data_IF_112961483812
#
_entry.id   IF_112961483812
#
_cell.length_a   1.000
_cell.length_b   1.000
_cell.length_c   1.000
_cell.angle_alpha   90.00
_cell.angle_beta   90.00
_cell.angle_gamma   90.00
#
_symmetry.space_group_name_H-M   'P 1'
#
loop_
_entity.id
_entity.type
_entity.pdbx_description
1 polymer ?
#
# COMPACT_ATOMS: atom_id res chain seq x y z
N UNK A 1 -3.41 -15.70 20.57
CA UNK A 1 -2.24 -16.36 19.84
C UNK A 1 -2.55 -16.64 18.34
N UNK A 2 -1.50 -16.00 17.48
CA UNK A 2 -1.59 -16.98 16.08
C UNK A 2 -0.31 -17.12 15.90
N UNK A 3 0.03 -18.16 14.96
CA UNK A 3 0.92 -19.32 14.91
C UNK A 3 1.06 -19.47 13.62
N UNK A 4 1.96 -18.40 12.48
CA UNK A 4 2.22 -18.70 11.27
C UNK A 4 3.20 -19.62 10.79
N UNK A 5 3.47 -20.50 9.73
CA UNK A 5 4.45 -20.89 8.56
C UNK A 5 5.04 -19.47 8.30
N UNK A 6 6.71 -19.25 8.34
CA UNK A 6 7.21 -18.24 7.59
C UNK A 6 8.47 -18.81 7.06
N UNK A 7 8.49 -18.54 5.80
CA UNK A 7 9.67 -19.25 4.60
C UNK A 7 9.82 -20.68 4.71
N UNK A 8 11.04 -21.15 5.15
CA UNK A 8 10.52 -22.87 4.85
C UNK A 8 9.86 -23.68 5.91
N UNK A 9 9.80 -24.26 5.59
CA UNK A 9 8.82 -25.45 6.73
C UNK A 9 9.05 -25.97 7.82
N UNK A 10 10.35 -25.33 7.87
CA UNK A 10 10.92 -25.39 9.81
C UNK A 10 10.81 -24.64 10.80
N UNK A 11 10.25 -23.07 9.97
CA UNK A 11 10.26 -21.55 10.40
C UNK A 11 9.07 -21.35 10.70
N UNK A 12 8.32 -20.52 12.35
CA UNK A 12 7.38 -20.27 12.91
C UNK A 12 7.06 -18.83 12.97
N UNK A 13 6.42 -18.09 13.03
CA UNK A 13 6.12 -17.10 13.52
C UNK A 13 4.99 -17.14 14.31
N UNK A 14 5.32 -17.20 15.72
CA UNK A 14 3.88 -16.75 16.52
C UNK A 14 4.31 -15.14 17.16
N UNK A 15 2.93 -14.65 17.27
CA UNK A 15 2.41 -13.58 17.55
C UNK A 15 1.46 -13.68 18.54
N UNK A 16 2.06 -13.39 19.69
CA UNK A 16 0.87 -13.09 20.59
C UNK A 16 0.45 -11.63 21.39
N UNK A 17 -0.69 -11.45 21.52
CA UNK A 17 -1.31 -9.60 22.23
C UNK A 17 -0.94 -9.86 24.00
N UNK A 18 -0.40 -9.07 24.72
CA UNK A 18 0.10 -8.84 25.86
C UNK A 18 -0.78 -8.11 26.11
N UNK A 19 -2.27 -8.53 26.74
CA UNK A 19 -3.20 -7.86 27.46
C UNK A 19 -2.93 -7.69 28.77
N UNK A 20 -2.05 -7.84 29.72
CA UNK A 20 -2.10 -7.70 30.74
C UNK A 20 -0.20 -7.23 31.08
N UNK A 21 0.26 -6.64 30.47
CA UNK A 21 1.48 -5.62 30.10
C UNK A 21 2.26 -6.82 31.07
N UNK A 22 2.50 -8.29 31.29
CA UNK A 22 3.00 -8.48 31.99
C UNK A 22 4.94 -8.62 31.21
N UNK A 23 5.72 -8.05 31.86
CA UNK A 23 7.28 -7.96 31.49
C UNK A 23 8.14 -9.52 31.35
N UNK A 24 7.34 -10.21 31.89
CA UNK A 24 8.59 -11.58 31.54
C UNK A 24 7.26 -12.55 31.03
N UNK A 25 6.80 -11.95 30.04
CA UNK A 25 5.76 -13.45 28.96
C UNK A 25 6.62 -13.68 28.50
N UNK A 26 7.31 -13.18 28.05
CA UNK A 26 8.63 -13.51 26.42
C UNK A 26 9.43 -14.76 27.43
N UNK A 27 10.05 -14.79 28.46
CA UNK A 27 10.38 -15.71 29.25
C UNK A 27 9.67 -17.06 29.59
N UNK A 28 8.58 -16.99 30.45
CA UNK A 28 7.69 -17.90 29.77
C UNK A 28 7.38 -18.96 29.33
N UNK A 29 6.91 -17.81 27.78
CA UNK A 29 6.69 -18.79 26.39
C UNK A 29 8.28 -19.55 26.24
N UNK A 30 8.69 -18.76 26.45
CA UNK A 30 10.39 -19.48 26.02
C UNK A 30 10.46 -21.06 26.94
N UNK A 31 10.43 -20.58 28.18
CA UNK A 31 10.44 -22.02 29.24
C UNK A 31 9.47 -22.66 28.86
N UNK A 32 8.27 -22.41 28.62
CA UNK A 32 7.22 -23.61 28.39
C UNK A 32 7.24 -24.58 27.01
N UNK A 33 8.05 -23.42 25.86
CA UNK A 33 8.57 -24.06 24.71
C UNK A 33 9.46 -25.12 25.02
N UNK A 34 10.53 -24.76 25.47
CA UNK A 34 11.79 -25.30 26.15
C UNK A 34 11.04 -26.78 27.20
N UNK A 35 10.80 -26.54 27.90
CA UNK A 35 9.63 -27.99 28.28
C UNK A 35 8.90 -28.80 27.15
N UNK A 36 8.71 -28.55 26.54
CA UNK A 36 7.66 -28.83 25.67
C UNK A 36 8.26 -29.80 24.36
N UNK A 37 9.75 -28.73 24.02
CA UNK A 37 9.99 -29.45 22.72
C UNK A 37 11.94 -29.94 23.24
N UNK A 38 12.65 -29.33 24.07
CA UNK A 38 13.90 -29.58 24.48
C UNK A 38 14.34 -28.80 23.51
N UNK A 39 15.75 -28.68 23.43
CA UNK A 39 16.67 -28.16 22.92
C UNK A 39 16.14 -28.23 21.04
N UNK A 40 15.43 -28.60 20.57
CA UNK A 40 15.38 -28.75 19.23
C UNK A 40 14.55 -27.80 18.36
N UNK A 41 14.94 -26.77 18.97
CA UNK A 41 14.21 -25.46 18.46
C UNK A 41 15.24 -23.97 18.75
N UNK A 42 15.46 -22.68 18.27
CA UNK A 42 16.20 -22.23 18.67
C UNK A 42 15.06 -20.60 17.84
N UNK A 43 15.36 -19.71 18.83
CA UNK A 43 14.99 -18.42 18.78
C UNK A 43 15.96 -17.52 17.37
N UNK A 44 15.13 -17.15 16.13
CA UNK A 44 15.73 -16.49 15.50
C UNK A 44 15.69 -14.61 15.42
N UNK A 45 14.58 -14.50 16.28
CA UNK A 45 14.39 -12.66 16.54
C UNK A 45 12.80 -13.32 17.47
N UNK A 46 13.36 -12.41 18.62
CA UNK A 46 12.51 -11.78 19.27
C UNK A 46 12.01 -10.43 19.39
N UNK A 47 10.77 -9.89 18.65
CA UNK A 47 10.61 -8.24 18.98
C UNK A 47 9.44 -8.35 20.13
N UNK A 48 9.56 -6.99 21.07
CA UNK A 48 8.52 -6.91 21.55
C UNK A 48 8.16 -5.29 21.14
N UNK A 49 6.70 -5.51 20.59
CA UNK A 49 6.43 -3.92 20.20
C UNK A 49 4.99 -4.03 21.46
N UNK A 50 5.81 -2.57 22.19
CA UNK A 50 4.29 -2.43 22.83
C UNK A 50 3.45 -1.67 22.02
N UNK A 51 1.99 -1.62 23.12
CA UNK A 51 0.92 -0.75 22.65
C UNK A 51 1.52 0.21 22.37
N UNK A 52 1.71 1.05 22.94
CA UNK A 52 1.98 2.91 22.85
C UNK A 52 3.24 3.00 21.19
N UNK A 53 3.44 2.33 21.21
CA UNK A 53 4.42 1.92 20.21
C UNK A 53 3.92 1.48 18.66
N UNK A 54 2.80 0.43 19.02
CA UNK A 54 1.93 0.62 17.91
C UNK A 54 0.78 1.29 17.19
N UNK A 55 0.42 1.58 18.82
CA UNK A 55 -0.43 3.43 18.61
C UNK A 55 0.20 4.29 17.50
N UNK A 56 1.66 4.69 18.42
CA UNK A 56 2.49 5.85 17.41
C UNK A 56 2.87 5.74 16.16
N UNK A 57 2.77 4.41 15.49
CA UNK A 57 3.39 4.05 14.50
C UNK A 57 1.71 4.18 13.62
N UNK A 58 1.12 3.77 14.02
CA UNK A 58 -0.54 3.69 13.34
C UNK A 58 -0.79 4.92 12.73
N UNK A 59 -1.01 6.23 13.95
CA UNK A 59 -1.05 7.14 14.24
C UNK A 59 -0.17 7.93 12.79
N UNK A 60 1.31 7.76 13.53
CA UNK A 60 2.48 8.51 12.16
C UNK A 60 2.00 7.70 10.89
N UNK A 61 1.58 6.95 10.36
CA UNK A 61 1.41 6.15 8.79
C UNK A 61 0.16 6.75 8.65
N UNK A 62 -1.01 6.98 9.08
CA UNK A 62 -2.17 7.83 8.94
C UNK A 62 -2.18 8.85 8.45
N UNK A 63 -0.81 9.43 9.65
CA UNK A 63 -0.65 11.07 8.91
C UNK A 63 0.01 11.39 7.64
N UNK A 64 1.33 10.20 7.60
CA UNK A 64 2.12 10.54 6.34
C UNK A 64 0.88 10.25 5.47
N UNK A 65 -0.07 9.45 5.06
CA UNK A 65 -0.56 8.66 4.16
C UNK A 65 -1.91 9.72 4.07
N UNK A 66 -2.04 10.50 4.67
CA UNK A 66 -2.98 11.57 4.50
C UNK A 66 -2.34 13.08 4.07
N UNK A 67 -1.12 13.18 4.69
CA UNK A 67 -0.14 14.23 4.06
C UNK A 67 0.22 14.25 2.83
N UNK A 68 0.74 12.68 2.23
CA UNK A 68 1.10 12.62 1.21
C UNK A 68 -0.17 12.84 -0.08
N UNK A 69 -1.36 12.32 0.18
CA UNK A 69 -2.59 12.62 -0.45
C UNK A 69 -2.71 13.93 -0.58
N UNK A 70 -2.62 14.80 0.21
CA UNK A 70 -2.99 15.92 0.19
C UNK A 70 -2.12 16.78 -0.50
N UNK A 71 -0.89 16.63 -0.50
CA UNK A 71 0.38 17.17 -1.17
C UNK A 71 0.24 17.33 -2.99
N UNK A 72 -0.27 15.70 -3.01
CA UNK A 72 -0.40 15.03 -4.29
C UNK A 72 -1.98 15.79 -4.90
N UNK A 73 -2.94 15.44 -4.61
CA UNK A 73 -3.94 16.22 -4.53
C UNK A 73 -3.69 18.06 -4.96
N UNK A 74 -3.26 18.89 -4.43
CA UNK A 74 -2.63 19.92 -4.43
C UNK A 74 -1.62 20.43 -5.62
N UNK A 75 -0.42 19.38 -5.88
CA UNK A 75 0.02 19.05 -7.08
C UNK A 75 -0.71 18.95 -8.29
N UNK A 76 -1.70 18.25 -8.58
CA UNK A 76 -2.89 18.02 -9.87
C UNK A 76 -3.78 19.24 -9.57
N UNK A 77 -3.89 19.50 -8.37
CA UNK A 77 -4.88 20.68 -8.65
C UNK A 77 -4.49 22.28 -9.20
N UNK A 78 -3.05 22.23 -9.33
CA UNK A 78 -2.17 23.38 -9.92
C UNK A 78 -1.50 22.75 -11.14
N UNK A 79 -1.47 21.70 -11.41
CA UNK A 79 -1.03 21.49 -12.81
C UNK A 79 -2.03 21.37 -13.64
N UNK A 80 -3.16 20.92 -13.41
CA UNK A 80 -4.69 20.18 -14.03
C UNK A 80 -5.37 21.32 -14.22
N UNK A 81 -6.73 21.29 -15.04
CA UNK A 81 -7.45 21.70 -14.96
C UNK A 81 -8.79 21.11 -13.93
N UNK A 82 -9.42 21.65 -13.28
CA UNK A 82 -10.42 21.37 -12.25
C UNK A 82 -10.94 19.99 -12.78
N UNK A 83 -11.32 19.29 -13.51
CA UNK A 83 -12.07 18.53 -14.49
C UNK A 83 -11.08 17.03 -14.54
N UNK A 84 -9.83 17.50 -14.93
CA UNK A 84 -8.67 16.54 -14.67
C UNK A 84 -8.57 16.24 -13.24
N UNK A 85 -8.50 17.27 -12.18
CA UNK A 85 -8.16 16.67 -10.86
C UNK A 85 -9.43 15.68 -10.30
N UNK A 86 -10.48 16.51 -10.79
CA UNK A 86 -11.63 15.49 -9.83
C UNK A 86 -12.07 13.62 -10.50
N UNK A 87 -11.23 13.74 -11.77
CA UNK A 87 -11.13 12.52 -12.13
C UNK A 87 -10.16 12.01 -11.42
N UNK A 88 -8.94 12.54 -11.30
CA UNK A 88 -7.96 11.88 -10.22
C UNK A 88 -7.60 11.42 -9.45
N UNK A 89 -8.91 12.52 -8.22
CA UNK A 89 -9.36 11.99 -6.89
C UNK A 89 -10.23 10.97 -6.83
N UNK A 90 -11.16 10.58 -7.56
CA UNK A 90 -11.77 9.46 -8.22
C UNK A 90 -11.17 8.20 -8.31
N UNK A 91 -10.20 8.17 -8.72
CA UNK A 91 -9.71 7.16 -9.50
C UNK A 91 -8.41 6.57 -8.21
N UNK A 92 -8.09 7.63 -7.87
CA UNK A 92 -7.14 7.20 -6.38
C UNK A 92 -8.19 7.01 -5.34
N UNK A 93 -8.45 7.11 -5.34
CA UNK A 93 -10.10 6.75 -4.05
C UNK A 93 -10.60 5.04 -4.15
N UNK A 94 -10.77 5.31 -5.42
CA UNK A 94 -11.17 4.04 -6.29
C UNK A 94 -9.89 2.48 -5.79
N UNK A 95 -8.60 2.50 -6.51
CA UNK A 95 -7.44 1.84 -6.17
C UNK A 95 -7.55 2.01 -4.39
N UNK A 96 -7.51 2.94 -3.55
CA UNK A 96 -7.45 2.71 -2.07
C UNK A 96 -8.34 1.92 -1.93
N UNK A 97 -9.19 1.51 -2.20
CA UNK A 97 -10.91 1.21 -1.67
C UNK A 97 -10.68 -0.25 -2.29
N UNK A 98 -10.41 -0.69 -3.36
CA UNK A 98 -10.40 -1.63 -4.28
C UNK A 98 -8.60 -2.49 -3.47
N UNK A 99 -7.63 -1.92 -2.73
CA UNK A 99 -7.09 -2.29 -2.25
C UNK A 99 -6.80 -3.00 -0.75
N UNK A 100 -7.67 -2.03 -0.40
CA UNK A 100 -8.11 -2.27 1.19
C UNK A 100 -9.20 -3.20 1.24
N UNK A 101 -10.26 -2.96 0.28
CA UNK A 101 -11.26 -4.64 0.50
C UNK A 101 -10.35 -5.70 0.14
N UNK A 102 -9.04 -6.00 -1.07
CA UNK A 102 -9.00 -6.90 -1.07
C UNK A 102 -7.66 -7.83 0.12
N UNK A 103 -7.71 -6.91 0.65
CA UNK A 103 -6.75 -7.33 2.25
C UNK A 103 -7.85 -7.48 3.25
N UNK A 104 -8.85 -6.59 3.31
CA UNK A 104 -10.11 -7.20 4.17
C UNK A 104 -11.19 -8.85 3.56
N UNK A 105 -10.65 -8.65 2.33
CA UNK A 105 -11.64 -10.01 2.23
C UNK A 105 -10.81 -11.02 2.09
N UNK A 106 -9.17 -11.25 1.80
CA UNK A 106 -8.14 -12.21 2.31
C UNK A 106 -7.92 -12.36 4.14
N UNK A 107 -8.37 -11.54 5.05
CA UNK A 107 -8.03 -11.58 6.30
C UNK A 107 -6.51 -11.03 6.46
N UNK A 108 -6.23 -10.44 5.72
CA UNK A 108 -4.91 -9.62 5.86
C UNK A 108 -4.27 -8.86 6.88
N UNK A 109 -3.90 -9.62 7.73
CA UNK A 109 -2.96 -8.42 9.05
C UNK A 109 -2.65 -7.21 8.04
N UNK A 110 -3.23 -5.90 8.68
CA UNK A 110 -2.74 -4.66 8.57
C UNK A 110 -1.60 -4.52 9.43
N UNK A 111 -0.59 -4.31 8.50
CA UNK A 111 1.03 -3.86 9.24
C UNK A 111 1.32 -2.51 8.62
N UNK A 112 2.84 -1.97 9.10
CA UNK A 112 3.21 -1.17 9.07
C UNK A 112 4.17 -1.43 7.10
N UNK A 113 4.38 -2.49 6.41
CA UNK A 113 4.25 -2.71 5.78
C UNK A 113 3.61 -2.96 4.52
N UNK A 114 2.16 -2.96 4.78
CA UNK A 114 0.86 -2.58 4.12
C UNK A 114 0.56 -0.86 4.08
N UNK A 115 0.69 -0.63 5.13
CA UNK A 115 0.85 1.15 4.57
C UNK A 115 1.39 1.52 3.79
N UNK A 116 2.92 1.04 3.84
CA UNK A 116 4.21 1.61 2.94
C UNK A 116 3.45 0.89 1.41
N UNK A 117 3.18 -0.53 1.32
CA UNK A 117 2.37 -1.13 0.40
C UNK A 117 1.55 -0.06 -0.19
N UNK A 118 0.54 0.09 0.26
CA UNK A 118 -0.57 1.40 -0.20
C UNK A 118 -0.17 2.75 -0.63
N UNK A 119 0.59 3.41 -0.30
CA UNK A 119 1.28 4.47 -0.34
C UNK A 119 2.19 4.52 -1.49
N UNK A 120 2.46 3.30 -1.70
CA UNK A 120 3.67 2.81 -3.25
C UNK A 120 2.16 2.66 -4.20
N UNK A 121 1.16 1.79 -4.03
CA UNK A 121 0.35 1.50 -5.13
C UNK A 121 -0.17 3.34 -5.40
N UNK A 122 -0.68 4.07 -4.42
CA UNK A 122 -1.21 5.48 -4.71
C UNK A 122 -0.05 6.79 -6.06
N UNK A 123 1.28 5.96 -5.39
CA UNK A 123 2.16 6.87 -6.02
C UNK A 123 2.00 6.38 -7.60
N UNK A 124 2.28 4.60 -7.76
CA UNK A 124 1.91 4.44 -9.06
C UNK A 124 0.95 4.95 -10.14
N UNK A 125 -0.27 5.04 -9.37
CA UNK A 125 -1.47 4.77 -10.05
C UNK A 125 -1.24 6.07 -10.92
N UNK A 126 -1.10 7.22 -9.57
CA UNK A 126 -1.00 8.93 -9.82
C UNK A 126 0.09 8.85 -10.94
N UNK A 127 1.61 8.57 -11.37
CA UNK A 127 1.92 8.46 -12.38
C UNK A 127 1.34 8.12 -13.57
N UNK A 128 0.64 7.30 -13.39
CA UNK A 128 0.48 6.59 -14.78
C UNK A 128 -1.03 7.96 -14.85
N UNK A 129 -2.32 8.11 -14.60
CA UNK A 129 -2.97 9.18 -14.40
C UNK A 129 -2.42 10.55 -14.79
N UNK A 130 -1.66 11.24 -14.03
CA UNK A 130 -0.57 12.13 -14.62
C UNK A 130 -0.55 12.04 -16.33
N UNK A 131 0.19 11.03 -16.94
CA UNK A 131 0.62 10.80 -18.11
C UNK A 131 0.35 10.76 -19.17
N UNK A 132 -1.79 9.99 -18.96
CA UNK A 132 -2.67 10.06 -19.77
C UNK A 132 -3.15 11.41 -19.65
N UNK A 133 -3.53 11.86 -18.70
CA UNK A 133 -3.85 13.32 -18.54
C UNK A 133 -3.31 14.33 -19.39
N UNK A 134 -2.02 14.00 -19.14
CA UNK A 134 -1.18 15.45 -20.24
C UNK A 134 -1.27 15.17 -21.44
N UNK A 135 -1.27 13.69 -21.61
CA UNK A 135 -1.69 13.20 -23.21
C UNK A 135 -3.17 13.42 -23.78
N UNK A 136 -4.19 13.56 -22.87
CA UNK A 136 -5.58 14.09 -23.63
C UNK A 136 -5.66 15.44 -23.50
N UNK A 137 -4.93 16.50 -22.55
CA UNK A 137 -4.75 17.48 -22.65
C UNK A 137 -3.93 18.47 -23.69
N UNK A 138 -2.47 17.42 -24.34
CA UNK A 138 -1.96 17.74 -25.55
C UNK A 138 -2.67 17.69 -26.78
N UNK A 139 -3.33 17.04 -26.71
CA UNK A 139 -4.24 16.27 -27.64
C UNK A 139 -5.54 17.16 -28.30
N UNK A 140 -6.46 17.66 -26.99
CA UNK A 140 -7.34 18.43 -26.86
C UNK A 140 -6.91 19.53 -27.83
N UNK A 141 -5.83 20.22 -27.44
CA UNK A 141 -5.12 21.46 -27.89
C UNK A 141 -4.72 21.23 -29.78
N UNK A 142 -4.27 20.02 -29.99
CA UNK A 142 -4.21 19.65 -31.20
C UNK A 142 -4.93 19.30 -32.08
N UNK A 143 -6.16 18.90 -31.85
CA UNK A 143 -7.68 18.68 -32.77
C UNK A 143 -8.99 19.45 -32.07
N UNK A 144 -8.99 20.21 -32.77
CA UNK A 144 -9.96 21.11 -32.24
C UNK A 144 -11.90 20.36 -32.56
N UNK A 145 -11.95 19.24 -33.91
CA UNK A 145 -13.23 19.06 -34.67
C UNK A 145 -13.15 17.39 -33.88
N UNK A 146 -12.17 16.71 -33.25
CA UNK A 146 -12.44 15.45 -32.62
C UNK A 146 -13.97 15.35 -31.85
N UNK A 147 -14.35 14.41 -31.41
CA UNK A 147 -15.57 13.71 -30.33
C UNK A 147 -14.43 13.17 -29.14
N UNK A 148 -14.53 13.90 -27.85
CA UNK A 148 -14.31 13.64 -27.00
C UNK A 148 -13.71 12.04 -26.69
N UNK A 149 -14.39 11.44 -26.96
CA UNK A 149 -14.07 9.73 -26.40
C UNK A 149 -13.45 9.36 -27.62
N UNK A 150 -13.21 9.80 -28.80
CA UNK A 150 -12.13 9.30 -29.73
C UNK A 150 -11.07 9.89 -29.83
N UNK A 151 -10.83 11.38 -29.04
CA UNK A 151 -9.84 11.85 -28.76
C UNK A 151 -9.05 11.13 -27.39
N UNK A 152 -10.02 11.23 -26.42
CA UNK A 152 -9.33 10.18 -25.33
C UNK A 152 -8.81 8.87 -25.57
N UNK A 153 -9.86 8.30 -26.49
CA UNK A 153 -9.47 6.31 -27.27
C UNK A 153 -7.83 6.72 -27.90
N UNK A 154 -7.46 7.56 -28.56
CA UNK A 154 -5.75 8.15 -29.49
C UNK A 154 -4.59 8.27 -28.27
N UNK A 155 -5.22 9.67 -27.53
CA UNK A 155 -4.36 9.38 -26.33
C UNK A 155 -3.89 7.86 -25.08
N UNK A 156 -5.17 7.76 -24.85
CA UNK A 156 -4.82 6.30 -23.96
C UNK A 156 -3.74 5.49 -25.10
N UNK A 157 -4.31 5.06 -26.43
CA UNK A 157 -3.15 4.18 -27.11
C UNK A 157 -1.78 4.74 -27.30
N UNK A 158 -1.52 6.32 -27.26
CA UNK A 158 -0.70 6.59 -27.58
C UNK A 158 0.38 6.70 -25.92
N UNK A 159 0.01 6.45 -24.65
CA UNK A 159 0.90 6.22 -23.85
C UNK A 159 0.64 4.97 -23.30
N UNK A 160 0.08 4.13 -23.92
CA UNK A 160 -0.09 2.15 -23.60
C UNK A 160 1.07 2.01 -23.51
N UNK A 161 2.04 1.82 -24.61
CA UNK A 161 3.18 1.32 -24.51
C UNK A 161 4.29 1.70 -23.24
N UNK A 162 4.23 2.96 -22.83
CA UNK A 162 4.94 3.73 -21.46
C UNK A 162 4.10 3.02 -20.17
N UNK A 163 3.06 3.08 -20.13
CA UNK A 163 2.27 2.63 -19.07
C UNK A 163 2.61 1.10 -18.95
N UNK A 164 2.49 0.11 -19.82
CA UNK A 164 3.23 -0.91 -19.69
C UNK A 164 4.18 -1.48 -19.22
N UNK A 165 4.85 -0.97 -19.89
CA UNK A 165 6.50 -0.90 -19.38
C UNK A 165 6.67 -0.56 -18.32
N UNK A 166 5.88 0.50 -18.24
CA UNK A 166 6.40 1.30 -16.15
C UNK A 166 5.73 0.18 -15.40
N UNK A 167 4.51 -0.49 -15.74
CA UNK A 167 3.63 -1.44 -14.65
C UNK A 167 4.56 -2.79 -14.79
N UNK A 168 5.17 -3.19 -15.85
CA UNK A 168 6.17 -4.87 -15.67
C UNK A 168 7.46 -4.21 -15.36
N UNK A 169 8.21 -3.26 -15.59
CA UNK A 169 9.00 -3.17 -14.40
C UNK A 169 9.19 -2.73 -13.21
N UNK A 170 7.90 -2.69 -12.80
CA UNK A 170 7.51 -2.19 -11.22
C UNK A 170 6.73 -3.70 -10.29
N UNK A 171 6.70 -4.67 -11.51
CA UNK A 171 6.27 -5.88 -10.81
C UNK A 171 7.58 -6.76 -10.77
N UNK A 172 8.60 -6.48 -11.16
CA UNK A 172 10.09 -7.64 -11.48
C UNK A 172 10.77 -7.23 -10.24
#
# INVERSE_FOLDING_TARGET
VSVKKFGNNTDYLIKFENKDNKKNIIEEIKTNLDKSFGNNFSFRRVENVGPKVSEELLKSGVIAISLSLAVMLFYIWIRFEWQFSLGAILALFHDVIVTLGIFSLFSLEINLSIIAAVLTIVGYSMNDTVVIFDRVRENLRKYSDIKIFDLTNISINETLSRTIITSATTLL
#
